data_IF_019087426114
#
_entry.id   IF_019087426114
#
_cell.length_a   1.000
_cell.length_b   1.000
_cell.length_c   1.000
_cell.angle_alpha   90.00
_cell.angle_beta   90.00
_cell.angle_gamma   90.00
#
_symmetry.space_group_name_H-M   'P 1'
#
loop_
_entity.id
_entity.type
_entity.pdbx_description
1 polymer ?
#
# COMPACT_ATOMS: atom_id res chain seq x y z
N UNK A 1 12.26 41.57 -9.16
CA UNK A 1 11.99 39.69 -9.19
C UNK A 1 13.10 38.66 -8.50
N UNK A 2 14.55 39.09 -8.90
CA UNK A 2 15.29 38.41 -8.35
C UNK A 2 15.55 37.97 -6.98
N UNK A 3 15.48 38.94 -6.31
CA UNK A 3 15.16 39.04 -4.71
C UNK A 3 14.32 38.29 -3.87
N UNK A 4 13.30 38.51 -4.13
CA UNK A 4 12.25 37.39 -3.75
C UNK A 4 12.59 35.87 -4.20
N UNK A 5 13.13 35.58 -5.75
CA UNK A 5 13.33 34.33 -5.62
C UNK A 5 14.34 33.71 -4.76
N UNK A 6 15.83 34.43 -4.92
CA UNK A 6 16.39 34.25 -4.08
C UNK A 6 16.27 34.08 -2.31
N UNK A 7 15.57 34.84 -2.04
CA UNK A 7 14.72 34.45 -0.56
C UNK A 7 14.43 33.19 -0.22
N UNK A 8 13.08 33.15 -1.33
CA UNK A 8 12.73 31.57 -1.21
C UNK A 8 13.39 30.41 -1.20
N UNK A 9 14.13 30.42 -2.45
CA UNK A 9 15.39 29.61 -2.44
C UNK A 9 16.08 29.25 -1.07
N UNK A 10 16.39 29.84 -0.46
CA UNK A 10 17.36 30.39 0.64
C UNK A 10 16.46 29.75 1.86
N UNK A 11 14.67 30.08 2.08
CA UNK A 11 13.72 29.47 3.05
C UNK A 11 13.81 28.23 2.55
N UNK A 12 13.62 27.85 1.29
CA UNK A 12 13.36 26.33 0.91
C UNK A 12 14.34 25.25 1.20
N UNK A 13 15.64 26.28 1.03
CA UNK A 13 16.79 25.00 1.63
C UNK A 13 17.04 25.15 2.64
N UNK A 14 17.17 25.83 3.56
CA UNK A 14 16.64 25.52 5.20
C UNK A 14 16.11 24.71 5.76
N UNK A 15 14.54 25.14 4.93
CA UNK A 15 13.44 23.73 5.67
C UNK A 15 13.52 22.46 5.64
N UNK A 16 14.46 22.14 3.68
CA UNK A 16 14.58 20.86 3.64
C UNK A 16 16.33 20.96 4.53
N UNK A 17 17.00 21.42 4.54
CA UNK A 17 18.07 21.25 5.38
C UNK A 17 17.51 20.63 6.72
N UNK A 18 16.88 21.74 7.30
CA UNK A 18 16.70 21.05 9.02
C UNK A 18 15.46 19.75 8.97
N UNK A 19 14.77 20.14 7.81
CA UNK A 19 13.85 18.78 7.90
C UNK A 19 15.17 16.94 7.95
N UNK A 20 15.67 17.49 6.73
CA UNK A 20 16.80 15.93 6.63
C UNK A 20 17.68 15.71 7.67
N UNK A 21 18.15 16.98 8.82
CA UNK A 21 18.53 16.23 9.97
C UNK A 21 17.58 16.37 10.76
N UNK A 22 16.57 16.81 11.29
CA UNK A 22 15.41 15.98 11.92
C UNK A 22 15.57 15.04 11.62
N UNK A 23 14.81 14.62 10.06
CA UNK A 23 14.76 12.94 10.33
C UNK A 23 15.92 12.29 10.69
N UNK A 24 16.85 12.57 9.61
CA UNK A 24 18.35 11.80 10.00
C UNK A 24 18.67 11.30 11.43
N UNK A 25 18.70 12.55 12.25
CA UNK A 25 18.45 12.69 13.66
C UNK A 25 17.36 11.43 14.42
N UNK A 26 16.17 11.62 13.69
CA UNK A 26 15.34 10.61 14.37
C UNK A 26 15.20 9.03 13.62
N UNK A 27 15.35 8.93 12.91
CA UNK A 27 16.05 7.38 11.90
C UNK A 27 17.32 7.05 12.75
N UNK A 28 18.18 7.45 13.11
CA UNK A 28 19.56 7.09 13.76
C UNK A 28 18.88 6.76 15.53
N UNK A 29 17.90 7.61 15.70
CA UNK A 29 17.77 7.30 17.55
C UNK A 29 16.49 6.25 17.13
N UNK A 30 16.07 6.60 16.72
CA UNK A 30 14.79 5.27 16.51
C UNK A 30 15.56 4.23 15.97
N UNK A 31 16.63 3.92 15.02
CA UNK A 31 17.05 2.59 15.03
C UNK A 31 18.24 2.56 15.80
N UNK A 32 18.80 3.18 16.58
CA UNK A 32 19.74 2.35 17.61
C UNK A 32 18.86 1.92 18.62
N UNK A 33 17.82 2.57 18.89
CA UNK A 33 16.67 2.32 19.65
C UNK A 33 16.11 0.92 19.79
N UNK A 34 15.65 0.86 18.38
CA UNK A 34 15.24 -0.46 17.79
C UNK A 34 16.12 -1.85 17.47
N UNK A 35 17.22 -1.29 17.39
CA UNK A 35 18.63 -2.29 17.59
C UNK A 35 19.13 -2.97 18.85
N UNK A 36 19.13 -1.93 19.56
CA UNK A 36 19.85 -2.28 21.25
C UNK A 36 18.75 -2.46 21.99
N UNK A 37 17.64 -2.74 21.67
CA UNK A 37 16.34 -3.19 22.78
C UNK A 37 16.21 -4.41 21.68
N UNK A 38 16.17 -5.39 22.91
CA UNK A 38 15.43 -6.71 22.30
C UNK A 38 14.66 -6.84 21.32
N UNK A 39 13.79 -5.87 20.47
CA UNK A 39 13.21 -6.08 19.13
C UNK A 39 13.86 -6.41 18.41
N UNK A 40 15.18 -6.05 17.86
CA UNK A 40 15.89 -5.98 17.04
C UNK A 40 16.32 -7.54 16.63
N UNK A 41 16.62 -8.75 17.65
CA UNK A 41 17.05 -9.58 18.22
C UNK A 41 15.50 -10.21 18.18
N UNK A 42 14.57 -9.52 18.22
CA UNK A 42 13.11 -10.33 18.32
C UNK A 42 12.74 -10.87 17.02
N UNK A 43 12.61 -10.18 16.45
CA UNK A 43 12.36 -9.95 14.55
C UNK A 43 12.99 -10.98 13.50
N UNK A 44 14.85 -10.55 14.48
CA UNK A 44 15.40 -11.21 13.16
C UNK A 44 15.42 -13.01 14.09
N UNK A 45 15.31 -13.05 15.32
CA UNK A 45 14.63 -14.82 15.58
C UNK A 45 13.29 -15.31 14.86
N UNK A 46 12.68 -14.51 15.45
CA UNK A 46 11.21 -14.47 14.35
C UNK A 46 10.87 -15.10 12.69
N UNK A 47 11.91 -14.03 12.14
CA UNK A 47 12.24 -14.80 11.36
C UNK A 47 12.94 -15.71 10.63
N UNK A 48 14.46 -16.32 11.15
CA UNK A 48 14.60 -16.85 11.26
C UNK A 48 13.98 -18.83 11.21
N UNK A 49 12.93 -18.61 12.80
CA UNK A 49 11.98 -19.65 12.75
C UNK A 49 10.91 -19.56 11.70
N UNK A 50 10.98 -18.69 11.14
CA UNK A 50 9.40 -18.67 9.57
C UNK A 50 10.35 -19.71 8.59
N UNK A 51 11.77 -18.51 8.59
CA UNK A 51 12.61 -19.51 7.41
C UNK A 51 12.92 -20.58 7.28
N UNK A 52 13.20 -21.01 8.57
CA UNK A 52 13.78 -22.48 8.73
C UNK A 52 12.31 -23.25 9.03
N UNK A 53 11.23 -22.96 9.35
CA UNK A 53 9.90 -24.11 9.20
C UNK A 53 9.52 -23.90 7.30
N UNK A 54 9.95 -22.76 6.48
CA UNK A 54 9.42 -23.16 5.19
C UNK A 54 10.60 -23.35 4.70
N UNK A 55 11.96 -24.19 5.38
CA UNK A 55 13.01 -24.79 4.47
C UNK A 55 13.64 -23.91 3.94
N UNK A 56 13.56 -22.61 3.46
CA UNK A 56 14.28 -21.87 2.58
C UNK A 56 13.32 -22.01 1.51
N UNK A 57 12.31 -22.47 1.28
CA UNK A 57 11.75 -22.38 0.27
C UNK A 57 11.20 -21.00 -0.66
N UNK A 58 11.82 -20.56 -1.14
CA UNK A 58 12.04 -18.84 -1.76
C UNK A 58 10.38 -18.76 -2.03
N UNK A 59 9.58 -19.97 -3.02
CA UNK A 59 8.48 -20.01 -3.70
C UNK A 59 7.35 -19.51 -3.17
N UNK A 60 7.56 -20.85 -1.42
CA UNK A 60 6.29 -20.40 -0.64
C UNK A 60 6.90 -19.06 0.69
N UNK A 61 7.85 -19.04 1.01
CA UNK A 61 7.83 -17.78 1.46
C UNK A 61 7.63 -16.29 0.54
N UNK A 62 7.73 -16.38 -0.63
CA UNK A 62 7.32 -15.24 -1.46
C UNK A 62 5.68 -15.43 -1.58
N UNK A 63 5.18 -16.49 -1.76
CA UNK A 63 3.62 -16.20 -1.98
C UNK A 63 2.61 -16.19 -0.38
N UNK A 64 3.60 -16.40 0.44
CA UNK A 64 3.27 -15.94 2.12
C UNK A 64 3.32 -14.00 1.97
N UNK A 65 4.24 -13.83 1.83
CA UNK A 65 4.67 -12.24 1.69
C UNK A 65 4.09 -11.83 0.92
N UNK A 66 3.59 -11.95 -0.52
CA UNK A 66 3.40 -11.13 -1.72
C UNK A 66 2.18 -11.30 -2.15
N UNK A 67 1.01 -12.61 -1.52
CA UNK A 67 -0.25 -13.13 -1.62
C UNK A 67 -0.47 -12.65 -0.73
N UNK A 68 -0.40 -13.44 0.65
CA UNK A 68 -1.03 -13.74 2.23
C UNK A 68 -1.32 -12.43 3.15
N UNK A 69 -0.18 -12.03 3.26
CA UNK A 69 -0.15 -10.64 4.00
C UNK A 69 -1.02 -9.45 3.23
N UNK A 70 -0.73 -9.16 1.96
CA UNK A 70 -1.61 -7.79 1.73
C UNK A 70 -2.86 -8.65 1.47
N UNK A 71 -3.30 -9.58 0.95
CA UNK A 71 -4.77 -10.45 1.08
C UNK A 71 -5.42 -9.87 2.58
N UNK A 72 -4.51 -10.67 3.69
CA UNK A 72 -5.46 -10.49 5.04
C UNK A 72 -5.38 -8.95 5.41
N UNK A 73 -4.06 -7.85 5.20
CA UNK A 73 -4.60 -6.58 5.51
C UNK A 73 -5.67 -6.04 4.91
N UNK A 74 -5.59 -6.40 3.80
CA UNK A 74 -6.91 -5.80 2.96
C UNK A 74 -8.18 -6.27 3.51
N UNK A 75 -8.43 -7.42 3.05
CA UNK A 75 -9.61 -8.04 3.83
C UNK A 75 -9.84 -7.77 5.26
N UNK A 76 -8.98 -7.94 6.30
CA UNK A 76 -9.10 -7.58 7.44
C UNK A 76 -9.80 -5.96 7.81
N UNK A 77 -8.83 -5.19 7.38
CA UNK A 77 -8.93 -3.77 7.40
C UNK A 77 -10.42 -3.52 7.26
N UNK A 78 -10.26 -3.69 5.62
CA UNK A 78 -11.81 -3.20 4.85
C UNK A 78 -13.03 -3.82 5.75
N UNK A 79 -12.61 -5.29 5.74
CA UNK A 79 -13.76 -6.04 6.82
C UNK A 79 -14.49 -4.77 8.18
N UNK A 80 -13.31 -4.57 9.10
CA UNK A 80 -13.88 -3.85 9.97
C UNK A 80 -14.25 -2.00 9.72
N UNK A 81 -13.83 -1.69 8.48
CA UNK A 81 -14.57 -0.79 7.97
C UNK A 81 -15.88 -0.97 6.98
N UNK A 82 -15.92 -1.89 6.82
CA UNK A 82 -17.72 -2.63 6.13
C UNK A 82 -18.28 -2.43 7.14
N UNK A 83 -18.35 -3.30 8.26
CA UNK A 83 -18.89 -3.21 9.59
C UNK A 83 -19.35 -1.87 9.67
N UNK A 84 -18.39 -1.08 9.24
CA UNK A 84 -19.23 0.37 10.11
C UNK A 84 -20.10 1.31 8.71
N UNK A 85 -19.59 0.51 7.53
CA UNK A 85 -20.60 1.29 6.43
C UNK A 85 -22.49 0.65 5.89
N UNK A 86 -22.17 -0.45 6.67
CA UNK A 86 -23.68 -1.36 6.85
C UNK A 86 -24.25 -0.99 7.55
N UNK A 87 -23.71 -1.12 8.97
CA UNK A 87 -24.40 -1.17 10.16
C UNK A 87 -24.77 0.26 10.75
N UNK A 88 -23.65 1.34 10.49
CA UNK A 88 -23.94 3.08 10.50
C UNK A 88 -22.92 3.07 12.20
N UNK A 89 -22.42 1.73 12.24
CA UNK A 89 -21.97 1.79 13.69
C UNK A 89 -20.51 1.28 13.89
N UNK A 90 -19.71 1.60 14.47
CA UNK A 90 -19.92 2.48 15.94
C UNK A 90 -19.77 3.85 15.52
N UNK A 91 -20.50 4.82 16.39
CA UNK A 91 -20.31 6.14 16.05
C UNK A 91 -19.22 7.08 16.06
N UNK A 92 -18.46 7.01 16.69
CA UNK A 92 -16.99 7.52 16.61
C UNK A 92 -16.67 7.78 15.26
N UNK A 93 -16.64 6.32 14.53
CA UNK A 93 -16.20 5.90 13.36
C UNK A 93 -16.91 6.89 12.09
N UNK A 94 -18.14 6.78 12.15
CA UNK A 94 -19.44 7.18 11.31
C UNK A 94 -19.66 8.29 11.15
N UNK A 95 -19.24 9.32 12.46
CA UNK A 95 -19.17 10.86 12.48
C UNK A 95 -18.25 11.38 11.35
N UNK A 96 -17.05 10.46 11.16
CA UNK A 96 -16.16 11.44 10.15
C UNK A 96 -16.41 11.27 8.71
N UNK A 97 -17.78 10.58 8.08
CA UNK A 97 -17.62 10.43 7.27
C UNK A 97 -18.39 11.76 6.26
N UNK A 98 -17.50 11.67 5.12
CA UNK A 98 -17.38 13.46 4.54
C UNK A 98 -18.25 13.48 3.67
N UNK A 99 -18.91 12.15 2.99
CA UNK A 99 -20.26 12.07 1.76
C UNK A 99 -21.57 11.82 2.39
N UNK A 100 -22.22 12.43 3.48
CA UNK A 100 -23.31 12.01 4.32
C UNK A 100 -24.29 11.66 3.01
N UNK A 101 -25.48 10.31 3.37
CA UNK A 101 -26.78 10.33 2.80
C UNK A 101 -26.30 9.52 1.91
N UNK A 102 -25.25 9.45 0.91
CA UNK A 102 -24.68 8.78 -0.44
C UNK A 102 -24.14 7.33 -0.02
N UNK A 103 -24.75 6.47 -0.82
CA UNK A 103 -24.69 4.75 -0.34
C UNK A 103 -24.73 4.31 1.36
N UNK A 104 -25.99 5.55 1.57
CA UNK A 104 -26.23 5.12 3.15
C UNK A 104 -27.27 4.75 3.52
N UNK A 105 -27.72 3.43 3.82
CA UNK A 105 -27.02 2.28 3.85
C UNK A 105 -26.26 1.94 2.82
N UNK A 106 -25.12 1.36 2.48
CA UNK A 106 -24.87 0.69 1.43
C UNK A 106 -26.08 -0.73 0.68
N UNK A 107 -25.92 -0.33 -0.48
CA UNK A 107 -26.86 -0.71 -1.42
C UNK A 107 -26.20 -2.39 -1.44
N UNK A 108 -26.75 -3.21 -0.98
CA UNK A 108 -26.20 -5.24 -0.88
C UNK A 108 -25.91 -5.47 -2.12
N UNK A 109 -27.26 -5.34 -3.43
CA UNK A 109 -26.89 -6.16 -4.61
C UNK A 109 -25.29 -5.72 -5.18
N UNK A 110 -24.94 -4.15 -4.94
CA UNK A 110 -24.29 -3.35 -5.50
C UNK A 110 -22.67 -4.12 -4.83
N UNK A 111 -22.58 -3.94 -3.48
CA UNK A 111 -21.41 -4.40 -2.66
C UNK A 111 -20.87 -6.02 -2.98
N UNK A 112 -22.18 -7.24 -3.42
CA UNK A 112 -21.89 -8.40 -3.68
C UNK A 112 -21.58 -8.15 -5.27
N UNK A 113 -21.59 -7.48 -5.85
CA UNK A 113 -21.36 -7.38 -7.36
C UNK A 113 -18.98 -6.66 -7.32
N UNK A 114 -19.65 -5.73 -6.18
CA UNK A 114 -17.45 -5.36 -6.08
C UNK A 114 -16.57 -6.42 -5.24
N UNK A 115 -17.48 -6.95 -4.02
CA UNK A 115 -16.68 -7.88 -3.31
C UNK A 115 -16.29 -8.96 -4.82
N UNK A 116 -17.63 -9.58 -5.24
CA UNK A 116 -16.97 -10.56 -6.46
C UNK A 116 -15.94 -10.38 -7.86
N UNK A 117 -16.39 -8.94 -7.99
CA UNK A 117 -14.88 -8.34 -8.90
C UNK A 117 -13.80 -8.23 -8.37
N UNK A 118 -13.57 -7.86 -6.74
CA UNK A 118 -12.26 -7.77 -6.21
C UNK A 118 -11.93 -9.35 -5.83
N UNK A 119 -13.12 -9.65 -5.78
CA UNK A 119 -12.09 -11.55 -5.47
C UNK A 119 -11.78 -11.83 -6.92
N UNK A 120 -12.53 -11.90 -8.04
CA UNK A 120 -11.95 -12.30 -9.16
C UNK A 120 -10.77 -11.50 -9.75
N UNK A 121 -10.42 -10.26 -9.68
CA UNK A 121 -9.62 -9.57 -9.43
C UNK A 121 -8.03 -10.16 -9.15
N UNK A 122 -8.48 -10.33 -7.80
CA UNK A 122 -7.29 -11.07 -6.89
C UNK A 122 -6.70 -11.90 -6.84
N UNK A 123 -7.93 -13.39 -7.59
CA UNK A 123 -7.56 -14.70 -7.85
C UNK A 123 -7.22 -14.55 -9.22
N UNK A 124 -8.10 -13.86 -9.96
CA UNK A 124 -7.29 -14.41 -11.83
C UNK A 124 -6.70 -13.23 -12.28
N UNK A 125 -6.20 -11.86 -11.72
CA UNK A 125 -5.45 -11.43 -12.06
C UNK A 125 -4.25 -11.14 -11.00
N UNK A 126 -4.49 -10.59 -9.79
CA UNK A 126 -3.49 -10.28 -9.04
C UNK A 126 -2.61 -11.57 -8.58
N UNK A 127 -3.09 -12.76 -8.44
CA UNK A 127 -2.44 -14.34 -8.21
C UNK A 127 -1.19 -14.63 -9.37
N UNK A 128 -1.99 -14.66 -10.78
CA UNK A 128 -1.14 -15.02 -11.76
C UNK A 128 0.00 -13.89 -12.25
N UNK A 129 0.05 -12.52 -11.39
CA UNK A 129 0.88 -11.74 -11.89
C UNK A 129 1.99 -12.04 -10.80
N UNK A 130 1.85 -12.66 -9.72
CA UNK A 130 2.93 -13.31 -8.75
C UNK A 130 3.73 -13.74 -9.60
N UNK A 131 4.00 -14.33 -10.64
CA UNK A 131 4.77 -15.37 -11.15
C UNK A 131 5.83 -14.39 -11.90
N UNK A 132 5.12 -13.67 -12.67
CA UNK A 132 6.20 -12.84 -13.73
C UNK A 132 7.22 -11.77 -12.21
N UNK A 133 6.35 -11.75 -11.26
CA UNK A 133 7.19 -11.04 -10.02
C UNK A 133 8.09 -11.66 -9.43
N UNK A 134 7.80 -12.56 -9.23
CA UNK A 134 8.92 -14.03 -8.39
C UNK A 134 10.45 -14.01 -9.12
N UNK A 135 10.20 -13.93 -10.60
CA UNK A 135 11.48 -14.52 -11.57
C UNK A 135 12.42 -12.53 -11.62
N UNK A 136 11.44 -11.30 -11.48
CA UNK A 136 11.64 -9.97 -11.08
C UNK A 136 12.44 -9.92 -10.42
N UNK A 137 11.63 -9.96 -9.09
CA UNK A 137 12.28 -10.28 -7.65
C UNK A 137 13.41 -11.50 -7.41
N UNK A 138 14.37 -12.17 -8.12
CA UNK A 138 14.92 -13.30 -7.97
C UNK A 138 16.45 -12.47 -8.85
N UNK A 139 15.89 -12.12 -9.92
CA UNK A 139 17.01 -11.18 -10.92
C UNK A 139 17.64 -9.91 -10.16
N UNK A 140 16.75 -9.54 -9.18
CA UNK A 140 17.42 -8.35 -7.99
C UNK A 140 18.43 -8.15 -7.20
N UNK A 141 18.97 -9.87 -6.68
CA UNK A 141 19.68 -10.70 -5.75
C UNK A 141 19.51 -10.02 -4.22
N UNK A 142 19.84 -11.08 -3.39
CA UNK A 142 19.29 -10.88 -2.31
C UNK A 142 18.67 -10.97 -1.67
N UNK A 143 16.83 -11.21 -2.57
CA UNK A 143 15.39 -10.73 -1.88
C UNK A 143 14.74 -11.68 -0.79
N UNK A 144 15.38 -12.93 -0.62
CA UNK A 144 15.26 -13.87 0.48
C UNK A 144 15.95 -14.24 0.83
N UNK A 145 17.27 -13.37 1.89
CA UNK A 145 17.77 -13.89 2.92
C UNK A 145 17.64 -13.74 4.28
N UNK A 146 18.17 -14.90 4.82
CA UNK A 146 18.11 -15.46 6.04
C UNK A 146 17.85 -14.31 6.96
N UNK A 147 19.12 -13.02 6.75
CA UNK A 147 19.21 -11.90 7.63
C UNK A 147 18.20 -10.47 6.70
N UNK A 148 17.12 -10.33 8.15
CA UNK A 148 17.01 -9.14 7.78
C UNK A 148 17.29 -7.65 7.29
N UNK A 149 17.16 -6.85 6.67
CA UNK A 149 17.53 -5.46 6.88
C UNK A 149 17.69 -4.50 7.75
N UNK A 150 18.58 -4.07 8.24
CA UNK A 150 18.85 -3.40 9.16
C UNK A 150 17.58 -2.17 9.23
N UNK A 151 17.33 -1.94 10.69
CA UNK A 151 15.83 -0.99 10.40
C UNK A 151 16.13 0.34 9.71
N UNK A 152 17.12 0.64 9.99
CA UNK A 152 17.46 2.00 8.87
C UNK A 152 17.24 2.02 7.07
N UNK A 153 18.16 0.35 6.97
CA UNK A 153 17.70 0.28 5.77
C UNK A 153 16.30 0.13 5.15
N UNK A 154 15.66 -0.62 5.81
CA UNK A 154 14.17 -0.82 5.68
C UNK A 154 12.99 0.43 6.02
N UNK A 155 13.86 1.52 6.66
CA UNK A 155 13.18 2.88 6.78
C UNK A 155 13.30 3.79 5.46
N UNK A 156 14.76 3.71 4.80
CA UNK A 156 14.92 4.17 3.58
C UNK A 156 14.06 3.31 2.06
N UNK A 157 14.25 1.90 1.86
CA UNK A 157 13.38 1.37 1.30
C UNK A 157 11.95 1.54 1.69
N UNK A 158 11.31 1.53 2.81
CA UNK A 158 10.11 2.30 2.73
C UNK A 158 9.68 3.71 2.24
N UNK A 159 10.78 4.48 2.95
CA UNK A 159 10.25 5.57 2.05
C UNK A 159 10.73 5.96 0.39
N UNK A 160 11.77 5.38 -0.24
CA UNK A 160 11.60 5.23 -1.56
C UNK A 160 10.78 4.64 -2.47
N UNK A 161 9.89 3.40 -1.59
CA UNK A 161 8.49 2.77 -2.42
C UNK A 161 7.56 3.63 -1.99
N UNK A 162 7.50 4.44 -0.66
CA UNK A 162 6.16 5.17 -0.95
C UNK A 162 6.27 6.51 -2.13
N UNK A 163 7.21 7.19 -2.17
CA UNK A 163 7.29 7.91 -3.42
C UNK A 163 7.58 7.86 -4.37
N UNK A 164 7.78 6.30 -5.13
CA UNK A 164 7.92 5.71 -6.13
C UNK A 164 6.38 5.70 -6.51
N UNK A 165 5.46 4.56 -5.34
CA UNK A 165 4.24 4.51 -5.14
C UNK A 165 3.65 5.49 -6.01
N UNK A 166 3.80 6.65 -4.96
CA UNK A 166 2.27 7.95 -5.10
C UNK A 166 3.13 8.33 -6.75
N UNK A 167 4.11 8.49 -7.24
CA UNK A 167 4.75 9.13 -8.23
C UNK A 167 3.62 8.24 -9.60
N UNK A 168 4.17 6.63 -9.18
CA UNK A 168 3.23 5.99 -10.41
C UNK A 168 1.81 5.71 -9.90
N UNK A 169 1.23 5.84 -9.37
CA UNK A 169 -0.51 6.00 -8.70
C UNK A 169 -0.69 6.93 -9.54
N UNK A 170 0.15 8.45 -8.98
CA UNK A 170 -0.36 9.68 -9.90
C UNK A 170 -0.89 9.66 -11.60
N UNK A 171 0.32 9.11 -11.89
CA UNK A 171 0.70 9.45 -13.73
C UNK A 171 -0.16 7.93 -14.12
N UNK A 172 -0.13 6.63 -13.41
CA UNK A 172 -1.27 5.81 -14.00
C UNK A 172 -2.70 6.19 -13.52
N UNK A 173 -3.42 6.70 -12.48
CA UNK A 173 -4.73 7.15 -12.24
C UNK A 173 -4.96 8.42 -13.21
N UNK A 174 -3.84 9.53 -13.52
CA UNK A 174 -3.91 10.41 -14.59
C UNK A 174 -4.47 10.36 -16.09
N UNK A 175 -3.53 9.26 -16.17
CA UNK A 175 -3.57 8.18 -17.84
C UNK A 175 -4.68 7.99 -18.03
N UNK A 176 -5.01 6.82 -17.12
CA UNK A 176 -6.75 6.30 -17.11
C UNK A 176 -8.20 7.38 -17.15
N UNK A 177 -8.03 8.59 -16.96
CA UNK A 177 -8.66 9.81 -16.86
C UNK A 177 -8.91 10.01 -18.12
N UNK A 178 -7.85 9.67 -18.90
CA UNK A 178 -8.20 9.71 -20.63
C UNK A 178 -9.28 9.85 -21.08
N UNK A 179 -10.06 10.76 -21.90
CA UNK A 179 -11.48 10.49 -22.43
C UNK A 179 -11.88 8.81 -22.84
N UNK A 180 -11.14 8.36 -23.57
CA UNK A 180 -10.95 6.80 -24.38
C UNK A 180 -10.72 6.21 -23.11
N UNK A 181 -9.51 6.19 -22.45
CA UNK A 181 -9.33 5.24 -21.26
C UNK A 181 -10.72 5.07 -19.86
N UNK A 182 -10.77 6.27 -19.86
CA UNK A 182 -11.65 6.67 -18.83
C UNK A 182 -13.07 5.76 -18.92
N UNK A 183 -13.53 6.15 -20.62
CA UNK A 183 -14.75 5.29 -21.02
C UNK A 183 -14.65 4.00 -20.96
N UNK A 184 -13.67 3.10 -21.07
CA UNK A 184 -13.70 1.57 -21.42
C UNK A 184 -13.15 1.07 -20.13
N UNK A 185 -11.92 2.04 -19.13
CA UNK A 185 -11.48 1.24 -18.23
C UNK A 185 -11.99 1.45 -16.87
N UNK A 186 -11.71 3.09 -16.94
CA UNK A 186 -11.91 3.57 -15.62
C UNK A 186 -13.06 4.19 -15.27
N UNK A 187 -14.35 4.00 -15.74
CA UNK A 187 -15.80 4.12 -15.55
C UNK A 187 -16.07 3.29 -14.52
N UNK A 188 -15.38 1.88 -14.15
CA UNK A 188 -16.32 1.03 -13.50
C UNK A 188 -15.83 1.53 -12.18
N UNK A 189 -14.02 1.70 -12.14
CA UNK A 189 -14.05 2.50 -11.21
C UNK A 189 -14.44 3.42 -9.95
N UNK A 190 -15.61 4.34 -11.01
CA UNK A 190 -16.04 5.45 -10.70
C UNK A 190 -18.17 5.13 -10.76
N UNK A 191 -17.97 3.57 -9.96
CA UNK A 191 -19.47 3.51 -10.22
C UNK A 191 -19.58 4.17 -8.83
N UNK A 192 -18.71 3.94 -7.96
CA UNK A 192 -18.98 4.33 -6.64
C UNK A 192 -18.84 5.47 -6.36
N UNK A 193 -19.19 6.67 -6.62
CA UNK A 193 -18.98 7.76 -6.29
C UNK A 193 -19.33 8.88 -4.88
N UNK A 194 -19.61 7.51 -3.81
CA UNK A 194 -18.71 7.38 -2.52
C UNK A 194 -18.41 6.00 -2.18
N UNK A 195 -17.14 5.85 -2.60
CA UNK A 195 -16.25 4.47 -2.00
C UNK A 195 -16.01 4.24 -0.57
N UNK A 196 -16.42 3.02 -0.85
CA UNK A 196 -15.84 2.46 0.78
C UNK A 196 -14.75 1.53 0.41
N UNK A 197 -14.40 1.17 1.65
CA UNK A 197 -12.86 0.59 1.75
C UNK A 197 -12.73 -0.39 0.87
N UNK A 198 -13.85 -1.47 0.91
CA UNK A 198 -13.22 -2.55 -0.05
C UNK A 198 -13.59 -2.09 -1.96
N UNK A 199 -13.98 -1.27 -2.02
CA UNK A 199 -14.03 -0.53 -3.48
C UNK A 199 -12.65 -0.05 -4.26
N UNK A 200 -11.76 0.09 -3.10
CA UNK A 200 -10.63 0.96 -3.42
C UNK A 200 -9.96 0.24 -4.77
N UNK A 201 -10.24 -1.11 -5.11
CA UNK A 201 -9.47 -2.09 -5.82
C UNK A 201 -10.86 -2.72 -6.66
N UNK A 202 -11.63 -2.19 -6.98
CA UNK A 202 -12.81 -2.34 -7.82
C UNK A 202 -12.77 -1.63 -8.85
N UNK A 203 -12.29 -2.65 -9.80
CA UNK A 203 -11.55 -1.76 -11.01
C UNK A 203 -11.74 -2.87 -12.18
N UNK A 204 -11.76 -2.28 -13.43
CA UNK A 204 -11.87 -2.87 -14.66
C UNK A 204 -10.28 -3.57 -14.36
N UNK A 205 -10.46 -4.98 -15.47
CA UNK A 205 -8.97 -5.97 -15.15
C UNK A 205 -7.56 -5.07 -15.85
N UNK A 206 -7.48 -4.26 -16.73
CA UNK A 206 -6.64 -4.00 -17.02
C UNK A 206 -5.99 -2.55 -15.63
N UNK A 207 -6.90 -2.19 -15.68
CA UNK A 207 -6.79 -0.55 -14.60
C UNK A 207 -6.46 -1.19 -13.36
N UNK A 208 -6.64 -2.72 -12.89
CA UNK A 208 -6.24 -3.33 -11.59
C UNK A 208 -4.86 -4.01 -11.72
N UNK A 209 -4.23 -3.86 -13.06
CA UNK A 209 -3.05 -4.17 -13.60
C UNK A 209 -2.43 -2.67 -13.60
N UNK A 210 -2.43 -1.62 -13.76
CA UNK A 210 -1.88 -0.38 -14.08
C UNK A 210 -1.71 0.43 -12.49
N UNK A 211 -2.78 0.43 -12.04
CA UNK A 211 -3.13 1.07 -11.19
C UNK A 211 -3.62 0.86 -9.64
#
# INVERSE_FOLDING_TARGET
QGKKLSHALRISAYVFSAGLLMFTALVNSVSWFMQNITLGNFWQTKWLEFYDHMEGDEWTIFLIGAALVPALAFWGFNGILLVADITGKPTFITRYRIQLGKNDPVDTKKLWKAIYTVLVNQLFISFPMLVPMFYIMKWWDSTFSKELPTFQWFLVELSIFTVVEEILFYYSHRLVHHPVLYKHIHKKHHEWTAPIGVVSIYAHPIEHIVS
#
